data_IF_501422984154
#
_entry.id   IF_501422984154
#
_cell.length_a   1.000
_cell.length_b   1.000
_cell.length_c   1.000
_cell.angle_alpha   90.00
_cell.angle_beta   90.00
_cell.angle_gamma   90.00
#
_symmetry.space_group_name_H-M   'P 1'
#
loop_
_entity.id
_entity.type
_entity.pdbx_description
1 polymer ?
#
# COMPACT_ATOMS: atom_id res chain seq x y z
N UNK A 1 -12.28 -37.40 -32.16
CA UNK A 1 -11.31 -36.00 -32.17
C UNK A 1 -11.87 -35.40 -31.01
N UNK A 2 -11.81 -35.53 -29.80
CA UNK A 2 -12.00 -34.83 -29.12
C UNK A 2 -11.24 -33.43 -28.32
N UNK A 3 -11.55 -32.04 -28.80
CA UNK A 3 -10.62 -31.28 -28.28
C UNK A 3 -11.26 -30.51 -26.53
N UNK A 4 -10.29 -31.38 -25.91
CA UNK A 4 -10.26 -30.91 -24.71
C UNK A 4 -9.62 -29.28 -23.93
N UNK A 5 -10.80 -28.60 -24.01
CA UNK A 5 -10.79 -27.60 -24.11
C UNK A 5 -9.66 -27.15 -22.14
N UNK A 6 -8.58 -27.10 -22.45
CA UNK A 6 -8.16 -26.27 -21.36
C UNK A 6 -8.55 -24.78 -20.73
N UNK A 7 -9.07 -24.90 -19.69
CA UNK A 7 -9.69 -24.17 -18.84
C UNK A 7 -8.66 -24.01 -18.07
N UNK A 8 -8.35 -22.60 -18.38
CA UNK A 8 -6.85 -21.32 -17.80
C UNK A 8 -7.91 -21.18 -16.13
N UNK A 9 -7.39 -21.54 -15.21
CA UNK A 9 -8.30 -21.24 -14.03
C UNK A 9 -8.66 -19.14 -13.98
N UNK A 10 -9.61 -18.61 -13.36
CA UNK A 10 -9.97 -17.69 -13.71
C UNK A 10 -8.70 -17.08 -12.83
N UNK A 11 -8.34 -15.94 -13.13
CA UNK A 11 -7.39 -15.11 -12.34
C UNK A 11 -7.78 -14.87 -11.60
N UNK A 12 -8.56 -15.35 -10.30
CA UNK A 12 -8.73 -14.31 -8.79
C UNK A 12 -8.10 -13.54 -8.52
N UNK A 13 -7.93 -12.10 -8.70
CA UNK A 13 -7.31 -11.34 -7.84
C UNK A 13 -7.60 -11.33 -6.57
N UNK A 14 -6.45 -12.27 -5.99
CA UNK A 14 -6.59 -11.81 -4.21
C UNK A 14 -6.31 -10.34 -3.75
N UNK A 15 -6.67 -10.54 -2.18
CA UNK A 15 -6.10 -9.37 -1.39
C UNK A 15 -4.55 -9.70 -1.64
N UNK A 16 -4.37 -10.91 -1.30
CA UNK A 16 -2.32 -10.59 -1.09
C UNK A 16 -1.59 -10.05 -2.57
N UNK A 17 -2.43 -10.79 -3.74
CA UNK A 17 -1.33 -10.32 -4.61
C UNK A 17 -2.30 -8.67 -4.84
N UNK A 18 -2.79 -7.93 -4.48
CA UNK A 18 -3.24 -7.16 -4.68
C UNK A 18 -1.90 -5.55 -4.09
N UNK A 19 -1.92 -6.59 -2.68
CA UNK A 19 -1.37 -5.68 -1.58
C UNK A 19 0.39 -5.88 -1.73
N UNK A 20 0.60 -7.20 -2.26
CA UNK A 20 2.04 -7.40 -3.28
C UNK A 20 2.61 -6.34 -4.03
N UNK A 21 0.69 -6.09 -5.06
CA UNK A 21 0.92 -4.67 -5.92
C UNK A 21 1.68 -3.45 -5.28
N UNK A 22 0.96 -2.94 -4.29
CA UNK A 22 1.20 -1.70 -3.80
C UNK A 22 2.58 -2.31 -2.93
N UNK A 23 2.81 -3.14 -2.29
CA UNK A 23 4.76 -3.19 -2.06
C UNK A 23 5.74 -2.95 -2.89
N UNK A 24 5.12 -3.44 -4.45
CA UNK A 24 6.27 -2.86 -5.83
C UNK A 24 5.60 -1.57 -5.81
N UNK A 25 4.78 -0.99 -5.92
CA UNK A 25 4.96 0.46 -5.87
C UNK A 25 5.60 1.45 -4.85
N UNK A 26 5.46 0.87 -3.95
CA UNK A 26 5.82 2.05 -2.38
C UNK A 26 7.79 1.42 -2.77
N UNK A 27 8.05 0.28 -3.21
CA UNK A 27 9.40 0.29 -3.25
C UNK A 27 9.97 0.90 -4.78
N UNK A 28 9.20 0.91 -5.55
CA UNK A 28 9.76 1.84 -6.51
C UNK A 28 9.47 3.25 -6.42
N UNK A 29 8.77 3.67 -5.67
CA UNK A 29 8.31 5.35 -5.40
C UNK A 29 9.24 5.78 -4.13
N UNK A 30 9.83 4.72 -3.36
CA UNK A 30 11.14 4.67 -2.42
C UNK A 30 12.43 4.80 -2.98
N UNK A 31 12.71 3.80 -4.07
CA UNK A 31 13.71 4.45 -4.67
C UNK A 31 13.88 5.83 -5.45
N UNK A 32 12.77 6.30 -6.30
CA UNK A 32 12.41 7.44 -6.85
C UNK A 32 12.97 8.63 -5.24
N UNK A 33 12.18 8.55 -4.72
CA UNK A 33 12.36 9.67 -3.55
C UNK A 33 13.85 9.38 -3.09
N UNK A 34 14.72 8.45 -2.79
CA UNK A 34 16.10 8.48 -2.52
C UNK A 34 16.91 9.31 -3.71
N UNK A 35 16.60 9.58 -4.77
CA UNK A 35 17.75 10.17 -5.52
C UNK A 35 17.29 11.71 -5.54
N UNK A 36 15.83 12.16 -4.95
CA UNK A 36 15.79 13.71 -4.66
C UNK A 36 16.23 14.64 -3.43
N UNK A 37 15.40 14.02 -2.50
CA UNK A 37 15.76 14.62 -1.09
C UNK A 37 15.73 13.55 0.29
N UNK A 38 15.98 13.80 1.17
CA UNK A 38 15.92 13.07 2.66
C UNK A 38 14.46 13.40 3.47
N UNK A 39 14.00 14.34 3.27
CA UNK A 39 12.82 15.20 3.50
C UNK A 39 11.59 14.48 2.45
N UNK A 40 11.44 14.03 1.17
CA UNK A 40 10.68 12.93 0.44
C UNK A 40 10.59 11.45 0.77
N UNK A 41 12.32 11.29 0.85
CA UNK A 41 12.38 9.59 1.35
C UNK A 41 11.52 9.42 2.37
N UNK A 42 11.85 10.74 3.37
CA UNK A 42 11.28 10.31 4.74
C UNK A 42 9.59 10.22 4.79
N UNK A 43 8.64 10.94 4.14
CA UNK A 43 7.25 11.23 3.65
C UNK A 43 7.07 9.76 3.02
N UNK A 44 7.70 8.52 2.37
CA UNK A 44 7.70 7.94 1.17
C UNK A 44 7.78 6.92 2.20
N UNK A 45 9.10 6.74 3.17
CA UNK A 45 8.94 5.88 4.00
C UNK A 45 8.05 5.73 5.20
N UNK A 46 7.57 6.61 5.55
CA UNK A 46 5.92 6.93 6.71
C UNK A 46 4.87 5.92 6.27
N UNK A 47 4.18 6.17 5.02
CA UNK A 47 3.60 5.67 4.58
C UNK A 47 3.74 4.21 4.04
N UNK A 48 4.76 3.47 3.90
CA UNK A 48 5.43 2.53 3.61
C UNK A 48 5.20 1.43 4.60
N UNK A 49 5.93 2.15 6.08
CA UNK A 49 6.09 1.82 7.37
C UNK A 49 4.34 1.23 7.70
N UNK A 50 3.14 2.37 7.81
CA UNK A 50 1.85 2.63 7.96
C UNK A 50 1.29 1.29 6.73
N UNK A 51 1.67 1.20 5.66
CA UNK A 51 0.94 -0.15 5.10
C UNK A 51 1.61 -1.24 5.73
N UNK A 52 3.23 -1.71 6.03
CA UNK A 52 3.31 -2.69 6.04
C UNK A 52 3.20 -3.27 7.46
N UNK A 53 2.99 -2.34 8.90
CA UNK A 53 1.76 -2.63 9.88
C UNK A 53 0.85 -3.19 9.74
N UNK A 54 -0.31 -2.17 8.61
CA UNK A 54 -1.06 -3.14 8.34
C UNK A 54 -1.21 -4.28 7.77
N UNK A 55 -0.37 -4.55 6.83
CA UNK A 55 -0.23 -5.83 6.56
C UNK A 55 0.19 -6.88 7.39
N UNK A 56 1.25 -6.92 8.26
CA UNK A 56 1.34 -7.70 9.24
C UNK A 56 0.20 -7.94 9.89
N UNK A 57 -0.74 -6.85 10.90
CA UNK A 57 -1.45 -6.82 11.69
C UNK A 57 -2.69 -8.14 11.19
N UNK A 58 -3.47 -7.56 9.67
CA UNK A 58 -4.55 -8.04 9.39
C UNK A 58 -3.81 -9.66 8.66
N UNK A 59 -2.52 -10.17 8.52
CA UNK A 59 -2.03 -11.36 7.93
C UNK A 59 -2.69 -11.66 6.51
N UNK A 60 -2.22 -10.47 5.79
CA UNK A 60 -2.31 -10.44 4.53
C UNK A 60 -1.61 -11.63 3.82
N UNK A 61 -0.05 -11.90 4.41
CA UNK A 61 0.78 -12.36 3.68
C UNK A 61 1.07 -14.00 4.14
N UNK A 62 0.19 -14.12 5.14
CA UNK A 62 0.02 -15.35 5.74
C UNK A 62 -0.15 -16.65 5.17
N UNK A 63 0.10 -18.09 5.13
CA UNK A 63 -0.49 -18.86 4.39
C UNK A 63 -1.80 -19.17 4.65
N UNK A 64 -2.48 -20.36 4.32
CA UNK A 64 -3.40 -20.79 4.71
C UNK A 64 -4.37 -20.60 5.19
N UNK A 65 -4.43 -20.80 6.42
CA UNK A 65 -6.35 -20.39 7.42
C UNK A 65 -6.28 -19.17 8.09
N UNK A 66 -4.90 -18.63 8.33
CA UNK A 66 -4.35 -17.83 8.96
C UNK A 66 -4.79 -16.35 7.89
N UNK A 67 -4.43 -16.74 6.44
CA UNK A 67 -4.13 -15.61 5.42
C UNK A 67 -5.75 -14.91 5.53
N UNK A 68 -5.52 -13.81 5.40
CA UNK A 68 -6.85 -12.67 5.01
C UNK A 68 -7.95 -13.37 3.75
N UNK A 69 -7.28 -13.77 2.50
CA UNK A 69 -8.24 -14.05 1.80
C UNK A 69 -8.75 -15.52 2.00
N UNK A 70 -7.89 -16.46 2.72
CA UNK A 70 -8.90 -17.72 3.69
C UNK A 70 -10.25 -17.26 4.45
N UNK A 71 -9.50 -16.03 5.17
CA UNK A 71 -10.64 -15.57 6.43
C UNK A 71 -12.00 -14.72 5.62
N UNK A 72 -11.66 -14.29 4.80
CA UNK A 72 -12.37 -13.97 3.88
C UNK A 72 -13.48 -15.16 2.54
N UNK A 73 -12.70 -15.62 2.82
CA UNK A 73 -13.56 -16.86 1.82
C UNK A 73 -15.15 -16.95 1.00
N UNK A 74 -16.12 -16.95 2.19
CA UNK A 74 -17.01 -17.11 2.61
C UNK A 74 -17.50 -15.65 2.38
N UNK A 75 -17.04 -14.45 2.56
CA UNK A 75 -17.50 -13.00 2.26
C UNK A 75 -16.71 -12.56 0.92
N UNK A 76 -17.15 -12.93 -0.19
CA UNK A 76 -16.66 -12.37 -1.72
C UNK A 76 -16.86 -11.08 -1.70
N UNK A 77 -17.94 -10.04 -1.20
CA UNK A 77 -18.61 -8.95 -1.17
C UNK A 77 -16.92 -7.93 -0.37
N UNK A 78 -17.29 -8.43 0.69
CA UNK A 78 -15.95 -7.83 1.82
C UNK A 78 -14.76 -7.59 0.88
N UNK A 79 -14.04 -9.58 0.59
CA UNK A 79 -13.05 -9.54 -0.19
C UNK A 79 -12.43 -8.76 -1.15
N UNK A 80 -13.79 -8.21 -2.06
CA UNK A 80 -13.63 -7.41 -3.54
C UNK A 80 -13.29 -6.10 -3.25
N UNK A 81 -14.24 -5.33 -1.85
CA UNK A 81 -13.99 -4.08 -1.20
C UNK A 81 -12.51 -3.84 -0.73
N UNK A 82 -12.00 -4.89 -0.20
CA UNK A 82 -10.52 -4.93 0.49
C UNK A 82 -9.77 -4.54 -0.65
N UNK A 83 -9.84 -5.49 -1.97
CA UNK A 83 -9.22 -5.66 -3.31
C UNK A 83 -9.54 -4.07 -3.64
N UNK A 84 -10.26 -3.44 -3.83
CA UNK A 84 -10.97 -2.30 -4.24
C UNK A 84 -10.24 -1.08 -3.45
N UNK A 85 -10.00 -1.32 -2.58
CA UNK A 85 -9.09 -0.18 -1.73
C UNK A 85 -7.54 -0.40 -1.57
N UNK A 86 -7.14 -1.53 -2.07
CA UNK A 86 -5.44 -1.88 -2.57
C UNK A 86 -5.28 -1.22 -4.01
N UNK A 87 -6.69 -1.81 -4.53
CA UNK A 87 -6.24 -0.95 -6.22
C UNK A 87 -6.02 0.27 -6.29
N UNK A 88 -7.23 1.00 -5.47
CA UNK A 88 -7.00 2.41 -5.36
C UNK A 88 -6.08 3.20 -4.83
N UNK A 89 -5.39 1.93 -3.79
CA UNK A 89 -4.21 2.94 -3.15
C UNK A 89 -3.14 2.59 -3.69
N UNK A 90 -2.72 1.75 -4.62
CA UNK A 90 -1.54 1.32 -6.03
C UNK A 90 -1.57 2.29 -6.68
N UNK A 91 -3.17 2.95 -7.06
CA UNK A 91 -3.36 3.91 -8.04
C UNK A 91 -2.37 5.06 -7.50
N UNK A 92 -2.95 5.46 -6.56
CA UNK A 92 -2.15 6.54 -5.30
C UNK A 92 -0.34 6.32 -5.35
N UNK A 93 -0.27 5.74 -5.17
CA UNK A 93 1.14 5.68 -4.88
C UNK A 93 1.97 5.64 -6.03
N UNK A 94 1.32 4.78 -7.41
CA UNK A 94 1.82 5.19 -8.77
C UNK A 94 2.14 6.52 -9.43
N UNK A 95 0.71 7.19 -8.69
CA UNK A 95 0.52 8.18 -9.18
C UNK A 95 1.72 9.53 -8.13
N UNK A 96 2.17 9.15 -7.23
CA UNK A 96 3.21 9.76 -6.80
C UNK A 96 4.51 9.56 -7.17
N UNK A 97 4.75 8.68 -7.63
CA UNK A 97 5.95 7.76 -8.12
C UNK A 97 6.33 8.61 -9.55
N UNK A 98 5.31 8.67 -10.44
CA UNK A 98 5.21 9.18 -11.63
C UNK A 98 5.42 11.05 -11.40
N UNK A 99 4.81 11.74 -10.10
CA UNK A 99 5.19 13.05 -9.77
C UNK A 99 7.15 13.05 -9.47
N UNK A 100 7.43 12.25 -8.91
CA UNK A 100 9.14 11.66 -8.62
C UNK A 100 9.88 11.81 -9.73
N UNK A 101 9.50 10.93 -10.69
CA UNK A 101 10.27 10.97 -12.12
C UNK A 101 10.95 11.84 -12.50
N UNK A 102 9.98 12.86 -12.92
CA UNK A 102 10.88 13.97 -13.94
C UNK A 102 12.07 14.68 -12.96
N UNK A 103 12.21 14.67 -11.72
CA UNK A 103 12.52 15.09 -10.53
C UNK A 103 14.03 14.36 -10.27
N UNK A 104 14.05 13.10 -9.81
CA UNK A 104 14.70 12.26 -9.81
C UNK A 104 15.59 12.27 -11.34
N UNK A 105 14.98 12.17 -12.87
CA UNK A 105 15.84 12.39 -13.74
C UNK A 105 16.97 13.56 -13.72
N UNK A 106 16.09 15.04 -13.11
CA UNK A 106 16.86 15.97 -13.60
C UNK A 106 18.47 15.95 -12.36
N UNK A 107 18.15 15.36 -11.29
CA UNK A 107 19.09 15.82 -10.31
C UNK A 107 20.74 14.45 -10.71
N UNK A 108 20.15 13.78 -11.66
CA UNK A 108 21.14 12.06 -12.19
C UNK A 108 21.87 13.45 -13.43
N UNK A 109 21.72 14.80 -14.11
CA UNK A 109 22.37 15.32 -15.40
C UNK A 109 23.22 15.72 -14.64
N UNK A 110 23.64 16.36 -13.35
CA UNK A 110 25.08 17.13 -13.28
C UNK A 110 26.06 16.40 -12.70
N UNK A 111 27.06 16.02 -13.49
CA UNK A 111 28.21 15.52 -12.70
C UNK A 111 29.08 16.35 -13.20
N UNK A 112 29.14 17.57 -12.00
CA UNK A 112 30.57 18.60 -11.47
C UNK A 112 31.60 17.42 -11.66
N UNK A 113 32.88 17.87 -12.76
CA UNK A 113 34.28 16.81 -12.44
C UNK A 113 34.81 17.33 -11.92
N UNK A 114 34.77 18.30 -10.45
CA UNK A 114 35.26 18.50 -9.14
C UNK A 114 35.15 18.73 -8.24
N UNK A 115 35.97 18.00 -6.90
CA UNK A 115 35.61 17.93 -5.59
C UNK A 115 35.45 19.73 -5.31
N UNK A 116 34.71 20.16 -4.96
CA UNK A 116 34.45 21.12 -3.83
C UNK A 116 33.21 21.17 -3.01
N UNK A 117 33.30 20.54 -1.79
CA UNK A 117 32.40 20.18 -0.59
C UNK A 117 31.21 21.28 -0.29
N UNK A 118 31.91 22.76 -0.76
CA UNK A 118 30.50 24.17 -0.40
C UNK A 118 29.91 23.97 -1.46
N UNK A 119 29.91 23.27 -2.60
CA UNK A 119 28.24 23.44 -3.62
C UNK A 119 27.68 22.78 -3.14
N UNK A 120 27.70 21.87 -2.96
CA UNK A 120 26.57 20.81 -2.56
C UNK A 120 25.39 20.86 -1.98
N UNK A 121 25.45 21.79 -0.70
CA UNK A 121 24.75 22.50 0.07
C UNK A 121 23.56 23.64 -0.83
N UNK A 122 24.36 24.43 -1.51
CA UNK A 122 23.51 25.31 -2.31
C UNK A 122 22.53 24.97 -3.33
N UNK A 123 22.94 23.54 -4.34
CA UNK A 123 21.98 23.35 -5.21
C UNK A 123 20.57 22.66 -4.84
N UNK A 124 21.03 21.95 -3.49
CA UNK A 124 19.83 21.72 -2.37
C UNK A 124 19.04 22.44 -2.26
N UNK A 125 19.42 24.04 -2.02
CA UNK A 125 18.77 24.57 -1.19
C UNK A 125 17.76 25.98 -2.18
N UNK A 126 18.05 25.92 -3.39
CA UNK A 126 17.29 26.18 -4.55
C UNK A 126 16.46 25.44 -5.24
N UNK A 127 16.17 24.08 -4.89
CA UNK A 127 15.26 23.14 -5.15
C UNK A 127 14.17 22.86 -4.01
N UNK A 128 14.61 23.39 -2.70
CA UNK A 128 14.12 23.81 -1.60
C UNK A 128 12.92 24.02 -1.33
N UNK A 129 12.85 25.22 -2.57
CA UNK A 129 11.76 26.39 -1.96
C UNK A 129 10.36 26.13 -3.20
N UNK A 130 10.20 24.69 -3.81
CA UNK A 130 8.72 24.26 -4.21
C UNK A 130 9.07 23.01 -3.93
N UNK A 131 8.68 22.28 -2.82
CA UNK A 131 7.70 21.59 -2.34
C UNK A 131 6.97 20.72 -3.71
N UNK A 132 7.24 20.15 -4.34
CA UNK A 132 6.07 20.35 -5.85
C UNK A 132 4.65 19.73 -4.62
N UNK A 133 3.63 20.74 -4.61
CA UNK A 133 2.61 21.26 -4.05
C UNK A 133 2.06 19.66 -4.46
N UNK A 134 1.79 19.18 -5.81
CA UNK A 134 1.35 17.96 -6.36
C UNK A 134 1.69 16.49 -5.26
N UNK A 135 3.02 16.65 -5.21
CA UNK A 135 3.60 15.60 -4.29
C UNK A 135 3.16 15.54 -2.78
N UNK A 136 2.82 16.70 -2.17
CA UNK A 136 2.16 17.09 -0.93
C UNK A 136 0.92 16.25 -0.70
N UNK A 137 -0.13 16.76 -1.94
CA UNK A 137 -1.38 16.25 -2.29
C UNK A 137 -1.41 14.60 -2.16
N UNK A 138 -0.07 14.40 -3.34
CA UNK A 138 0.04 12.79 -3.52
C UNK A 138 0.10 11.93 -2.10
N UNK A 139 0.90 12.85 -1.64
CA UNK A 139 1.20 11.44 0.26
C UNK A 139 0.23 11.72 1.03
N UNK A 140 -0.47 12.87 0.90
CA UNK A 140 -1.93 12.94 1.90
C UNK A 140 -3.22 11.79 0.93
N UNK A 141 -3.09 12.12 -0.37
CA UNK A 141 -4.14 11.23 -0.51
C UNK A 141 -3.84 9.42 -0.34
N UNK A 142 -2.34 9.30 -0.79
CA UNK A 142 -2.32 7.98 0.24
C UNK A 142 -2.19 8.23 1.29
N UNK A 143 -1.67 8.53 2.37
CA UNK A 143 -2.61 8.40 4.25
C UNK A 143 -3.76 8.37 4.37
N UNK A 144 -4.86 8.97 3.24
CA UNK A 144 -6.08 9.28 3.48
C UNK A 144 -6.67 7.79 3.12
N UNK A 145 -6.24 7.57 1.90
CA UNK A 145 -6.69 6.10 1.43
C UNK A 145 -5.83 4.67 2.23
N UNK A 146 -5.16 4.84 2.92
CA UNK A 146 -4.62 3.85 4.30
C UNK A 146 -5.25 4.07 5.38
N UNK A 147 -5.60 5.18 5.74
CA UNK A 147 -6.68 5.48 6.97
C UNK A 147 -7.87 4.67 6.65
N UNK A 148 -8.88 4.70 5.39
CA UNK A 148 -10.19 3.98 4.98
C UNK A 148 -9.38 2.18 5.04
N UNK A 149 -8.37 1.93 4.46
CA UNK A 149 -8.46 0.56 4.72
C UNK A 149 -8.42 0.56 5.93
N UNK A 150 -7.13 1.07 6.84
CA UNK A 150 -7.17 0.57 8.54
C UNK A 150 -8.89 0.36 8.82
N UNK A 151 -9.31 1.31 9.04
CA UNK A 151 -10.68 1.74 9.04
C UNK A 151 -11.94 0.45 8.60
N UNK A 152 -11.68 0.04 8.29
CA UNK A 152 -12.40 -0.58 6.84
C UNK A 152 -12.17 -1.99 7.81
N UNK A 153 -11.05 -3.23 7.48
CA UNK A 153 -10.66 -4.08 8.33
C UNK A 153 -10.56 -4.19 9.59
N UNK A 154 -10.76 -2.56 10.72
CA UNK A 154 -10.66 -2.78 11.91
C UNK A 154 -12.08 -3.55 11.80
N UNK A 155 -13.01 -2.23 11.13
CA UNK A 155 -14.67 -2.39 11.17
C UNK A 155 -14.83 -4.05 10.91
N UNK A 156 -14.67 -4.84 10.10
CA UNK A 156 -14.72 -6.26 9.52
C UNK A 156 -13.94 -7.18 11.01
N UNK A 157 -12.74 -6.49 11.19
CA UNK A 157 -12.66 -7.40 12.41
C UNK A 157 -13.22 -7.61 13.93
N UNK A 158 -14.03 -6.19 14.37
CA UNK A 158 -14.78 -6.01 15.40
C UNK A 158 -16.52 -6.59 14.96
N UNK A 159 -16.77 -6.58 13.77
CA UNK A 159 -18.34 -7.39 13.67
C UNK A 159 -18.12 -8.42 13.65
N UNK A 160 -17.06 -9.38 13.27
CA UNK A 160 -16.88 -10.77 13.46
C UNK A 160 -16.84 -11.15 14.61
N UNK A 161 -16.36 -10.22 15.61
CA UNK A 161 -15.77 -10.84 16.94
C UNK A 161 -17.53 -10.70 17.68
N UNK A 162 -18.03 -9.14 17.51
CA UNK A 162 -19.83 -9.08 17.78
C UNK A 162 -20.37 -10.51 17.70
N UNK A 163 -20.11 -10.80 16.17
CA UNK A 163 -20.63 -12.25 15.95
C UNK A 163 -20.70 -13.14 16.81
N UNK A 164 -19.19 -13.35 16.90
CA UNK A 164 -18.97 -14.50 18.16
C UNK A 164 -19.62 -14.28 19.26
N UNK A 165 -19.14 -13.47 19.68
CA UNK A 165 -19.74 -13.23 21.09
C UNK A 165 -21.06 -13.28 21.22
N UNK A 166 -22.24 -13.11 20.50
CA UNK A 166 -23.33 -12.96 20.28
C UNK A 166 -23.62 -14.62 20.17
N UNK A 167 -23.07 -15.29 19.38
CA UNK A 167 -23.31 -17.01 19.50
C UNK A 167 -23.19 -17.68 20.45
N UNK A 168 -22.13 -17.50 20.99
CA UNK A 168 -21.41 -17.50 22.77
C UNK A 168 -22.50 -17.56 23.57
N UNK A 169 -22.74 -16.61 23.52
CA UNK A 169 -24.06 -16.59 24.50
C UNK A 169 -25.60 -17.10 23.85
N UNK A 170 -25.81 -17.38 22.73
CA UNK A 170 -26.93 -18.00 22.69
C UNK A 170 -26.77 -20.06 22.82
N UNK A 171 -25.59 -20.31 22.64
CA UNK A 171 -25.23 -21.98 23.33
C UNK A 171 -24.93 -21.64 24.51
N UNK A 172 -24.40 -20.65 25.44
CA UNK A 172 -24.70 -20.53 26.95
C UNK A 172 -26.20 -20.26 27.54
N UNK A 173 -27.26 -19.86 26.97
CA UNK A 173 -28.41 -20.05 27.22
C UNK A 173 -29.44 -21.36 26.82
N UNK A 174 -28.87 -21.99 26.03
CA UNK A 174 -29.14 -23.29 25.25
C UNK A 174 -29.09 -24.46 26.27
N UNK A 175 -27.92 -24.37 27.06
CA UNK A 175 -27.53 -25.41 27.60
C UNK A 175 -28.71 -25.09 29.24
N UNK A 176 -28.64 -24.04 29.79
CA UNK A 176 -29.71 -23.72 30.78
C UNK A 176 -31.16 -24.70 31.27
#
# INVERSE_FOLDING_TARGET
METTVVDSPPITTTVAASARSCGESFQNCLNKAAKIHHRELSLVEDQHARFAIWAANIRVFSAGRDSLDHRLREASDVQDAVIGLLQALDYKIQSCSKILEPIAEKTQGEVPEKPQEDILEKTQEEVLEKVPEDLSHAIEAISKELTLLHKFTNTIRRASKEKQNVEAEKVLQDQR
#
